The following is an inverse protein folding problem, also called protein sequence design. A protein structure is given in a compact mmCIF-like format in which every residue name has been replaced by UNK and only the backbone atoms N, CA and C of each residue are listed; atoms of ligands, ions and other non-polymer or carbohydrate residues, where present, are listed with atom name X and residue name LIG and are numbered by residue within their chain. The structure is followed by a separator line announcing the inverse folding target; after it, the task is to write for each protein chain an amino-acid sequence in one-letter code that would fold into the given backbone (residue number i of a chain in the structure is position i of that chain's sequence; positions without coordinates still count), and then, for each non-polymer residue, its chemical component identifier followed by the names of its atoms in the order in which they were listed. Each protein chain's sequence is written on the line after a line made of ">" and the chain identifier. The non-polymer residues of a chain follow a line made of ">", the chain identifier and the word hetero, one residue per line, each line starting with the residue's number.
data_IF_937700299957
#
_entry.id   IF_937700299957
#
_cell.length_a   1.000
_cell.length_b   1.000
_cell.length_c   1.000
_cell.angle_alpha   90.00
_cell.angle_beta   90.00
_cell.angle_gamma   90.00
#
_symmetry.space_group_name_H-M   'P 1'
#
loop_
_entity.id
_entity.type
_entity.pdbx_description
1 polymer ?
#
# COMPACT_ATOMS: atom_id res chain seq x y z
N UNK A 1 -4.79 3.11 -13.32
CA UNK A 1 -5.11 1.21 -13.34
C UNK A 1 -3.96 0.79 -12.87
N UNK A 2 -4.24 0.58 -11.68
CA UNK A 2 -3.28 -0.47 -10.69
C UNK A 2 -2.30 -1.51 -10.91
N UNK A 3 -1.57 -1.38 -10.81
CA UNK A 3 -0.12 -2.64 -11.53
C UNK A 3 -0.52 -4.12 -11.14
N UNK A 4 -0.93 -3.58 -9.77
CA UNK A 4 -1.24 -4.99 -8.92
C UNK A 4 -2.86 -5.38 -8.91
N UNK A 5 -3.52 -5.41 -10.19
CA UNK A 5 -4.89 -5.79 -10.71
C UNK A 5 -5.50 -6.92 -9.46
N UNK A 6 -6.46 -6.37 -8.58
CA UNK A 6 -6.84 -7.36 -7.24
C UNK A 6 -6.11 -7.04 -6.48
N UNK A 7 -5.46 -6.54 -6.25
CA UNK A 7 -4.88 -6.46 -5.07
C UNK A 7 -3.80 -7.70 -4.84
N UNK A 8 -3.71 -8.66 -5.22
CA UNK A 8 -3.26 -9.90 -5.16
C UNK A 8 -1.98 -9.97 -4.36
N UNK A 9 -0.89 -9.19 -4.91
CA UNK A 9 -0.29 -8.70 -3.98
C UNK A 9 0.15 -8.04 -2.91
N UNK A 10 -0.58 -7.31 -2.91
CA UNK A 10 -0.77 -6.35 -1.34
C UNK A 10 -1.13 -7.62 -0.43
N UNK A 11 -2.23 -8.17 -0.84
CA UNK A 11 -3.25 -9.13 -0.11
C UNK A 11 -2.22 -10.07 0.30
N UNK A 12 -1.36 -10.93 0.02
CA UNK A 12 0.13 -11.67 0.15
C UNK A 12 1.01 -11.31 1.24
N UNK A 13 1.21 -9.89 1.56
CA UNK A 13 1.42 -8.84 2.12
C UNK A 13 1.00 -8.84 3.60
N UNK A 14 -0.71 -8.61 3.53
CA UNK A 14 -0.99 -8.39 4.38
C UNK A 14 -1.57 -6.64 4.71
N UNK A 15 -1.56 -5.91 3.62
CA UNK A 15 -1.19 -4.93 3.12
C UNK A 15 -2.50 -3.67 2.44
N UNK A 16 -3.43 -4.79 2.43
CA UNK A 16 -5.13 -4.27 1.92
C UNK A 16 -5.78 -4.30 3.38
N UNK A 17 -6.16 -3.13 3.11
CA UNK A 17 -7.61 -2.51 4.05
C UNK A 17 -9.11 -2.24 3.37
N UNK A 18 -10.28 -2.40 4.31
CA UNK A 18 -11.48 -1.84 3.45
C UNK A 18 -11.67 -1.00 4.10
N UNK A 19 -12.12 -0.22 3.31
CA UNK A 19 -12.72 1.29 3.38
C UNK A 19 -13.93 1.50 4.29
N UNK A 20 -14.18 1.73 5.26
CA UNK A 20 -15.49 1.71 6.61
C UNK A 20 -16.35 2.35 5.99
N UNK A 21 -17.65 1.44 6.20
CA UNK A 21 -18.38 1.83 5.19
C UNK A 21 -19.08 3.46 5.43
N UNK A 22 -19.45 4.10 6.58
CA UNK A 22 -19.46 5.22 7.42
C UNK A 22 -18.49 6.23 6.47
N UNK A 23 -17.55 5.89 5.76
CA UNK A 23 -16.89 7.06 5.50
C UNK A 23 -17.06 6.98 3.48
N UNK A 24 -17.19 5.78 2.93
CA UNK A 24 -17.71 5.65 1.64
C UNK A 24 -18.56 6.98 1.22
N UNK A 25 -19.36 7.24 1.91
CA UNK A 25 -20.07 8.42 1.41
C UNK A 25 -19.02 9.58 1.16
N UNK A 26 -18.20 9.98 1.87
CA UNK A 26 -17.18 11.41 2.02
C UNK A 26 -16.50 11.06 0.74
N UNK A 27 -16.07 9.83 0.41
CA UNK A 27 -15.11 9.44 -0.76
C UNK A 27 -16.07 9.72 -2.15
N UNK A 28 -17.28 9.08 -2.05
CA UNK A 28 -17.84 9.84 -3.47
C UNK A 28 -19.04 10.92 -3.49
N UNK A 29 -18.62 11.49 -2.41
CA UNK A 29 -18.98 13.47 -2.37
C UNK A 29 -17.62 13.84 -3.34
N UNK A 30 -16.92 13.13 -3.00
CA UNK A 30 -14.90 14.03 -3.80
C UNK A 30 -15.24 13.31 -5.01
N UNK A 31 -16.11 12.32 -5.74
CA UNK A 31 -16.27 11.75 -6.48
C UNK A 31 -15.16 10.63 -7.10
N UNK A 32 -14.90 10.16 -5.99
CA UNK A 32 -13.88 9.12 -5.26
C UNK A 32 -14.97 8.22 -5.74
N UNK A 33 -14.89 7.29 -6.85
CA UNK A 33 -15.62 5.50 -6.94
C UNK A 33 -14.62 4.66 -6.99
N UNK A 34 -14.07 3.85 -5.57
CA UNK A 34 -13.33 3.18 -5.53
C UNK A 34 -13.10 1.48 -6.00
N UNK A 35 -14.96 0.79 -5.95
CA UNK A 35 -15.38 -0.45 -7.04
C UNK A 35 -14.80 0.18 -8.49
N UNK A 36 -15.37 1.44 -9.00
CA UNK A 36 -14.69 1.54 -10.80
C UNK A 36 -13.29 1.77 -10.96
N UNK A 37 -12.58 2.36 -9.90
CA UNK A 37 -11.27 2.48 -10.30
C UNK A 37 -10.04 1.19 -9.50
N UNK A 38 -10.85 0.28 -9.15
CA UNK A 38 -10.44 -0.92 -8.58
C UNK A 38 -10.58 -1.74 -9.89
N UNK A 39 -11.89 -1.61 -10.21
CA UNK A 39 -12.61 -2.98 -11.96
C UNK A 39 -13.19 -3.79 -10.80
N UNK A 40 -13.53 -3.64 -9.75
CA UNK A 40 -14.10 -5.21 -9.13
C UNK A 40 -14.99 -3.93 -7.97
N UNK A 41 -15.91 -5.14 -7.48
CA UNK A 41 -17.03 -4.75 -6.51
C UNK A 41 -16.91 -4.27 -4.69
N UNK A 42 -15.27 -3.91 -4.75
CA UNK A 42 -14.51 -3.83 -3.43
C UNK A 42 -14.31 -1.87 -2.82
N UNK A 43 -14.37 -2.18 -1.91
CA UNK A 43 -14.01 -1.07 -1.55
C UNK A 43 -13.05 -1.32 -0.43
N UNK A 44 -11.41 -1.72 -1.15
CA UNK A 44 -10.66 -1.95 -0.75
C UNK A 44 -9.08 -0.89 -1.37
N UNK A 45 -8.22 -0.75 -0.29
CA UNK A 45 -6.99 0.26 -0.45
C UNK A 45 -5.92 -0.62 -0.10
N UNK A 46 -4.68 -0.47 -0.82
CA UNK A 46 -3.43 -0.95 -0.64
C UNK A 46 -3.16 0.11 0.68
N UNK A 47 -2.41 -0.44 1.95
CA UNK A 47 -1.72 0.09 2.67
C UNK A 47 -0.40 0.86 1.83
N UNK A 48 0.16 2.20 1.91
CA UNK A 48 1.64 2.17 1.75
C UNK A 48 2.72 1.43 2.55
N UNK A 49 3.57 0.95 1.60
CA UNK A 49 4.54 0.23 2.41
C UNK A 49 6.02 0.37 1.39
N UNK A 50 7.04 0.23 1.93
CA UNK A 50 8.22 0.29 1.75
C UNK A 50 8.86 -0.52 2.47
N UNK A 51 9.71 -1.39 1.03
CA UNK A 51 10.58 -2.79 1.86
C UNK A 51 11.90 -2.95 1.25
N UNK A 52 13.33 -3.10 1.65
CA UNK A 52 14.28 -3.56 1.21
C UNK A 52 14.94 -4.60 1.23
N UNK A 53 14.62 -5.26 0.01
CA UNK A 53 15.34 -6.55 0.01
C UNK A 53 16.53 -6.80 -0.88
N UNK A 54 17.72 -7.85 0.06
CA UNK A 54 18.81 -8.08 -0.40
C UNK A 54 18.43 -9.26 -1.79
N UNK A 55 19.74 -9.37 -2.48
CA UNK A 55 20.33 -10.34 -3.20
C UNK A 55 19.55 -11.92 -3.47
N UNK A 56 19.34 -12.39 -2.00
CA UNK A 56 18.72 -13.60 -2.17
C UNK A 56 16.93 -13.13 -1.94
N UNK A 57 16.51 -11.87 -1.94
CA UNK A 57 15.13 -11.25 -1.80
C UNK A 57 15.16 -11.33 -0.51
N UNK A 58 15.56 -11.42 0.36
CA UNK A 58 14.95 -11.58 2.22
C UNK A 58 15.05 -9.95 2.21
N UNK A 59 13.65 -10.06 3.22
CA UNK A 59 13.64 -8.66 3.57
C UNK A 59 14.20 -7.91 4.62
N UNK A 60 15.14 -7.01 4.58
CA UNK A 60 15.92 -6.50 5.67
C UNK A 60 15.49 -5.14 5.83
N UNK A 61 14.69 -4.36 5.40
CA UNK A 61 13.97 -3.30 6.17
C UNK A 61 12.75 -3.42 5.93
N UNK A 62 11.71 -2.84 6.31
CA UNK A 62 10.34 -2.82 5.99
C UNK A 62 9.60 -1.15 6.90
N UNK A 63 9.06 -0.40 6.48
CA UNK A 63 8.09 0.19 6.75
C UNK A 63 6.64 0.53 5.89
N UNK A 64 5.44 -0.04 7.35
CA UNK A 64 4.19 0.17 6.76
C UNK A 64 3.63 1.39 7.39
N UNK A 65 2.78 2.33 6.67
CA UNK A 65 2.05 3.60 7.20
C UNK A 65 0.66 3.56 6.24
N UNK A 66 -0.83 3.48 7.38
CA UNK A 66 -1.97 3.73 7.05
C UNK A 66 -1.50 5.18 6.47
N UNK A 67 -1.22 5.94 6.95
CA UNK A 67 -0.75 7.53 6.65
C UNK A 67 0.10 7.76 5.68
N UNK A 68 -0.87 7.22 3.74
CA UNK A 68 -0.17 7.44 2.35
C UNK A 68 0.87 8.79 2.72
N UNK A 69 0.82 9.95 3.50
CA UNK A 69 1.62 11.09 3.07
C UNK A 69 2.82 10.55 3.82
N UNK A 70 3.25 9.73 5.07
CA UNK A 70 4.37 9.32 5.50
C UNK A 70 4.73 7.92 4.79
N UNK A 71 6.27 7.91 4.65
CA UNK A 71 7.71 7.55 3.86
C UNK A 71 8.43 7.03 4.87
N UNK A 72 8.83 5.93 4.13
CA UNK A 72 10.39 5.56 5.12
C UNK A 72 11.94 6.93 4.56
N UNK A 73 11.73 7.00 5.42
CA UNK A 73 13.31 8.05 5.34
C UNK A 73 14.36 7.55 3.98
N UNK A 74 14.27 8.62 3.42
CA UNK A 74 16.02 7.87 1.95
C UNK A 74 17.07 7.56 2.91
N UNK A 75 17.11 8.42 4.02
CA UNK A 75 18.62 7.91 4.65
C UNK A 75 18.47 6.92 5.50
N UNK A 76 17.48 6.70 5.87
CA UNK A 76 17.13 4.77 6.82
C UNK A 76 17.40 4.04 5.45
N UNK A 77 16.75 4.07 4.51
CA UNK A 77 16.89 2.91 3.27
C UNK A 77 18.23 3.16 2.80
N UNK A 78 19.14 4.02 2.57
CA UNK A 78 20.66 4.06 2.05
C UNK A 78 21.29 3.55 3.56
N UNK A 79 20.98 3.66 4.68
CA UNK A 79 21.83 2.98 5.70
C UNK A 79 21.39 1.90 5.77
N UNK A 80 20.09 1.24 5.48
CA UNK A 80 20.51 -0.39 5.48
C UNK A 80 20.87 -0.90 4.11
N UNK A 81 20.88 -0.61 3.17
CA UNK A 81 21.73 -0.81 1.89
C UNK A 81 23.06 -0.60 2.38
N UNK A 82 23.47 -0.09 2.72
CA UNK A 82 25.05 -0.20 3.37
C UNK A 82 26.01 -1.26 4.39
N UNK A 83 24.68 -2.03 4.65
CA UNK A 83 24.53 -3.24 5.38
C UNK A 83 24.82 -4.67 4.56
N UNK A 84 24.17 -4.58 3.39
CA UNK A 84 23.59 -5.91 2.76
C UNK A 84 25.02 -6.29 1.93
#
# INVERSE_FOLDING_TARGET
>A
MSSDVGDVVARKFGLVYSVPETVRPIYQQWGIDLPVWNGDDTWELPMPATFVLDHAGTVRGAFVQMDYTQRMEPADIVAILRTL
#
